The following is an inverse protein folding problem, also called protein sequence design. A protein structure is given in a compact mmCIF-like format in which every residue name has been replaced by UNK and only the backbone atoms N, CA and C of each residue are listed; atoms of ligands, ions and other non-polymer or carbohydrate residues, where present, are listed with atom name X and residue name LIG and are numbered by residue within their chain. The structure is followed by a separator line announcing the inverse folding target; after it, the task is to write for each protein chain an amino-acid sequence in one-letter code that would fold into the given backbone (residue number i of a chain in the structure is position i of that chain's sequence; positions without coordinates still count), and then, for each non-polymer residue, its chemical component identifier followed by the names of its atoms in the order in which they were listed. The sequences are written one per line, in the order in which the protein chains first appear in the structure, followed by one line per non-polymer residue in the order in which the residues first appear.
data_IF_053260040618
#
_entry.id   IF_053260040618
#
_cell.length_a   1.000
_cell.length_b   1.000
_cell.length_c   1.000
_cell.angle_alpha   90.00
_cell.angle_beta   90.00
_cell.angle_gamma   90.00
#
_symmetry.space_group_name_H-M   'P 1'
#
loop_
_entity.id
_entity.type
_entity.pdbx_description
1 polymer ?
#
# COMPACT_ATOMS: atom_id res chain seq x y z
N UNK A 1 -19.99 -22.16 -12.41
CA UNK A 1 -18.60 -21.05 -11.70
C UNK A 1 -17.40 -21.89 -11.62
N UNK A 2 -16.58 -21.52 -11.96
CA UNK A 2 -15.09 -22.33 -11.89
C UNK A 2 -14.80 -22.80 -10.22
N UNK A 3 -14.77 -23.99 -9.94
CA UNK A 3 -14.77 -24.52 -8.33
C UNK A 3 -13.83 -23.43 -8.13
N UNK A 4 -13.83 -22.70 -6.77
CA UNK A 4 -13.25 -21.40 -5.77
C UNK A 4 -13.34 -19.80 -6.73
N UNK A 5 -14.23 -19.68 -7.50
CA UNK A 5 -14.81 -18.51 -7.97
C UNK A 5 -15.50 -17.81 -6.91
N UNK A 6 -15.29 -16.71 -6.26
CA UNK A 6 -16.61 -15.63 -5.30
C UNK A 6 -17.90 -15.00 -5.84
N UNK A 7 -18.85 -15.25 -5.32
CA UNK A 7 -19.87 -15.00 -5.56
C UNK A 7 -20.08 -12.93 -5.51
N UNK A 8 -20.55 -12.68 -6.82
CA UNK A 8 -20.33 -10.82 -6.92
C UNK A 8 -20.56 -10.44 -5.50
N UNK A 9 -21.79 -10.57 -4.75
CA UNK A 9 -21.74 -9.83 -3.51
C UNK A 9 -20.44 -10.42 -2.29
N UNK A 10 -19.76 -11.37 -2.64
CA UNK A 10 -18.45 -11.53 -1.78
C UNK A 10 -17.45 -10.65 -2.33
N UNK A 11 -16.86 -10.49 -3.80
CA UNK A 11 -15.86 -9.29 -4.57
C UNK A 11 -16.94 -7.90 -4.08
N UNK A 12 -17.69 -7.58 -3.93
CA UNK A 12 -18.23 -6.37 -3.46
C UNK A 12 -17.70 -6.27 -1.87
N UNK A 13 -17.28 -7.22 -1.29
CA UNK A 13 -17.15 -7.15 0.48
C UNK A 13 -15.38 -7.53 0.13
N UNK A 14 -14.85 -7.53 -0.67
CA UNK A 14 -13.03 -7.43 -0.40
C UNK A 14 -13.27 -5.60 -1.04
N UNK A 15 -12.47 -5.29 -0.35
CA UNK A 15 -12.13 -3.60 -0.40
C UNK A 15 -10.68 -3.42 0.15
N UNK A 16 -10.43 -2.52 -1.71
CA UNK A 16 -8.99 -1.94 -1.53
C UNK A 16 -8.94 -0.88 -0.97
N UNK A 17 -7.37 -1.01 -0.43
CA UNK A 17 -7.32 0.38 0.93
C UNK A 17 -5.64 0.91 1.21
N UNK A 18 -5.96 1.68 1.89
CA UNK A 18 -5.16 1.66 2.23
C UNK A 18 -4.39 1.18 4.72
N UNK A 19 -3.56 1.01 4.72
CA UNK A 19 -3.25 0.45 6.28
C UNK A 19 -2.08 1.14 6.92
N UNK A 20 -2.08 1.23 8.02
CA UNK A 20 -1.10 1.40 8.72
C UNK A 20 -0.77 0.11 9.82
N UNK A 21 0.68 -0.51 9.96
CA UNK A 21 1.41 -0.91 10.92
C UNK A 21 1.16 -0.60 12.44
N UNK A 22 0.26 -0.81 13.18
CA UNK A 22 0.02 -1.22 14.67
C UNK A 22 1.48 -1.95 15.18
N UNK A 23 1.91 -1.51 16.53
CA UNK A 23 2.84 -2.15 17.46
C UNK A 23 1.98 -2.99 18.34
N UNK A 24 2.91 -3.94 18.68
CA UNK A 24 2.18 -5.16 19.47
C UNK A 24 1.32 -4.84 20.70
N UNK A 25 0.68 -4.04 21.17
CA UNK A 25 -0.04 -3.57 22.19
C UNK A 25 -1.66 -3.55 21.47
N UNK A 26 -2.27 -3.27 22.61
CA UNK A 26 -4.20 -3.23 22.44
C UNK A 26 -4.41 -1.73 22.21
N UNK A 27 -3.35 -0.65 23.19
CA UNK A 27 -3.52 0.54 22.84
C UNK A 27 -2.86 1.23 21.89
N UNK A 28 -1.85 0.81 21.03
CA UNK A 28 -1.60 1.08 19.31
C UNK A 28 -2.04 0.53 18.62
N UNK A 29 -3.05 -0.67 18.83
CA UNK A 29 -4.43 -1.27 18.04
C UNK A 29 -5.11 0.23 17.82
N UNK A 30 -5.73 0.72 19.01
CA UNK A 30 -6.53 1.85 18.87
C UNK A 30 -6.45 3.03 18.31
N UNK A 31 -5.12 3.71 18.55
CA UNK A 31 -4.37 4.41 18.28
C UNK A 31 -4.32 4.55 16.78
N UNK A 32 -3.74 3.25 16.05
CA UNK A 32 -3.86 3.04 14.92
C UNK A 32 -5.59 3.27 13.83
N UNK A 33 -6.17 2.54 14.90
CA UNK A 33 -7.69 2.74 14.45
C UNK A 33 -7.80 4.05 14.06
N UNK A 34 -7.37 5.30 15.08
CA UNK A 34 -8.36 6.16 15.16
C UNK A 34 -7.71 7.21 13.99
N UNK A 35 -6.11 6.66 14.50
CA UNK A 35 -5.42 7.83 12.62
C UNK A 35 -6.16 7.13 11.51
N UNK A 36 -6.37 5.53 11.33
CA UNK A 36 -6.97 5.37 10.30
C UNK A 36 -8.06 5.89 9.45
N UNK A 37 -9.08 6.43 10.38
CA UNK A 37 -10.55 6.38 10.32
C UNK A 37 -10.83 8.50 10.09
N UNK A 38 -9.49 8.83 10.36
CA UNK A 38 -9.03 10.41 10.41
C UNK A 38 -8.49 10.40 8.64
N UNK A 39 -7.44 9.81 8.83
CA UNK A 39 -6.91 9.91 7.20
C UNK A 39 -7.04 9.40 6.10
N UNK A 40 -8.78 8.29 6.46
CA UNK A 40 -9.20 7.66 5.62
C UNK A 40 -8.47 6.80 5.04
N UNK A 41 -8.23 5.77 5.69
CA UNK A 41 -7.54 4.56 5.61
C UNK A 41 -8.20 3.32 6.28
N UNK A 42 -8.54 2.25 5.57
CA UNK A 42 -9.45 1.38 6.07
C UNK A 42 -9.00 -0.01 6.80
N UNK A 43 -7.59 -0.06 6.78
CA UNK A 43 -7.65 -1.11 7.67
C UNK A 43 -5.90 -0.82 8.76
N UNK A 44 -5.96 -1.40 9.74
CA UNK A 44 -4.53 -1.62 10.51
C UNK A 44 -4.27 -3.04 10.64
N UNK A 45 -2.86 -3.27 10.70
CA UNK A 45 -1.84 -4.14 10.88
C UNK A 45 -1.35 -4.70 11.99
N UNK A 46 -2.13 -6.04 12.81
CA UNK A 46 -0.87 -6.69 13.74
C UNK A 46 0.23 -7.47 12.60
N UNK A 47 1.88 -7.11 12.58
CA UNK A 47 2.44 -7.81 12.04
C UNK A 47 3.05 -8.85 12.98
N UNK A 48 4.05 -9.29 12.74
CA UNK A 48 5.15 -10.36 12.93
C UNK A 48 5.17 -10.29 14.29
N UNK A 49 4.78 -11.29 15.63
CA UNK A 49 5.37 -11.41 16.80
C UNK A 49 4.04 -10.91 17.54
N UNK A 50 2.66 -10.76 16.88
CA UNK A 50 1.11 -10.77 17.41
C UNK A 50 0.73 -12.07 18.28
N UNK A 51 1.61 -12.96 17.64
CA UNK A 51 0.66 -14.43 18.40
C UNK A 51 2.04 -15.06 19.27
N UNK A 52 2.80 -14.58 18.97
CA UNK A 52 4.51 -14.93 19.61
C UNK A 52 5.53 -15.42 18.54
N UNK A 53 6.86 -15.34 19.55
CA UNK A 53 8.11 -15.86 18.39
C UNK A 53 7.65 -15.98 17.04
N UNK A 54 8.28 -15.57 16.25
CA UNK A 54 8.33 -15.27 14.23
C UNK A 54 9.08 -16.87 14.15
N UNK A 55 8.66 -17.53 13.45
CA UNK A 55 9.26 -18.58 12.70
C UNK A 55 9.33 -20.09 13.92
N UNK A 56 8.90 -19.59 15.22
CA UNK A 56 9.17 -20.49 16.05
C UNK A 56 7.53 -21.68 16.26
N UNK A 57 8.00 -23.12 15.82
CA UNK A 57 7.04 -24.10 15.82
C UNK A 57 6.03 -24.32 17.36
N UNK A 58 6.46 -23.29 18.11
CA UNK A 58 5.42 -22.74 19.78
C UNK A 58 4.88 -21.89 19.63
N UNK A 59 4.68 -21.08 18.62
CA UNK A 59 3.66 -19.69 18.48
C UNK A 59 2.66 -20.33 17.77
N UNK A 60 1.70 -19.96 18.59
CA UNK A 60 -0.24 -20.55 18.22
C UNK A 60 -0.65 -19.19 17.58
N UNK A 61 -0.95 -19.31 16.28
CA UNK A 61 -2.06 -18.00 15.92
C UNK A 61 -3.34 -18.44 15.89
N UNK A 62 -3.55 -19.06 17.02
CA UNK A 62 -4.85 -19.30 17.62
C UNK A 62 -5.04 -18.54 18.53
N UNK A 63 -4.06 -17.55 19.25
CA UNK A 63 -4.40 -16.51 19.86
C UNK A 63 -3.52 -15.43 20.29
N UNK A 64 -3.65 -14.46 20.61
CA UNK A 64 -2.97 -12.94 20.56
C UNK A 64 -1.94 -13.34 21.44
N UNK A 65 -0.81 -12.44 21.81
CA UNK A 65 -0.15 -12.27 23.04
C UNK A 65 -0.50 -11.63 24.24
N UNK A 66 -0.42 -11.94 25.50
CA UNK A 66 -1.34 -11.01 26.74
C UNK A 66 -1.07 -9.61 26.36
N UNK A 67 -0.34 -8.54 25.79
CA UNK A 67 -0.69 -7.58 25.50
C UNK A 67 -1.68 -6.82 24.17
N UNK A 68 -2.41 -8.12 23.76
CA UNK A 68 -2.96 -7.41 22.69
C UNK A 68 -4.96 -7.78 23.23
N UNK A 69 -5.27 -6.98 23.57
CA UNK A 69 -6.93 -7.83 23.30
C UNK A 69 -7.32 -7.51 22.40
N UNK A 70 -7.17 -8.36 21.13
CA UNK A 70 -7.75 -8.69 20.62
C UNK A 70 -8.98 -8.36 19.52
N UNK A 71 -9.83 -9.03 20.46
CA UNK A 71 -11.31 -8.70 20.50
C UNK A 71 -12.29 -7.36 21.11
N UNK A 72 -11.33 -7.20 22.17
CA UNK A 72 -11.34 -5.33 22.14
C UNK A 72 -11.07 -4.26 20.57
N UNK A 73 -10.34 -4.72 20.18
CA UNK A 73 -9.10 -3.92 19.00
C UNK A 73 -10.57 -4.06 17.70
N UNK A 74 -10.88 -5.25 17.38
CA UNK A 74 -11.79 -5.75 16.36
C UNK A 74 -12.89 -4.93 16.51
N UNK A 75 -13.56 -4.79 17.58
CA UNK A 75 -14.71 -4.10 18.06
C UNK A 75 -14.64 -3.04 17.66
N UNK A 76 -13.80 -2.30 18.30
CA UNK A 76 -13.18 -0.91 18.18
C UNK A 76 -13.00 -0.34 16.62
N UNK A 77 -12.33 -1.68 15.72
CA UNK A 77 -12.20 -0.56 14.54
C UNK A 77 -13.39 -1.16 13.65
N UNK A 78 -14.39 -2.08 14.07
CA UNK A 78 -15.67 -2.19 13.34
C UNK A 78 -16.69 -1.29 13.24
N UNK A 79 -16.61 -0.35 15.07
CA UNK A 79 -17.44 1.08 14.90
C UNK A 79 -17.08 2.02 14.04
N UNK A 80 -15.70 1.84 14.20
CA UNK A 80 -15.58 3.08 12.98
C UNK A 80 -15.39 2.57 11.17
N UNK A 81 -15.51 1.42 11.08
CA UNK A 81 -15.47 0.87 9.81
C UNK A 81 -13.51 0.73 9.48
N UNK A 82 -12.95 0.51 10.24
CA UNK A 82 -11.62 -0.02 10.11
C UNK A 82 -11.44 -1.10 10.16
N UNK A 83 -10.60 -2.06 9.52
CA UNK A 83 -11.04 -3.70 9.48
C UNK A 83 -9.42 -3.93 10.32
N UNK A 84 -9.31 -5.03 10.76
CA UNK A 84 -8.27 -5.45 11.12
C UNK A 84 -7.30 -6.66 10.23
N UNK A 85 -6.51 -6.95 10.11
CA UNK A 85 -5.55 -7.60 9.12
C UNK A 85 -4.70 -8.26 10.13
N UNK A 86 -3.85 -9.27 10.27
CA UNK A 86 -3.63 -10.10 11.01
C UNK A 86 -2.33 -10.68 10.17
N UNK A 87 -0.82 -10.70 10.34
CA UNK A 87 -0.02 -11.45 9.82
C UNK A 87 0.25 -12.55 10.28
N UNK A 88 0.29 -13.95 9.47
CA UNK A 88 0.56 -15.41 9.99
C UNK A 88 1.91 -16.18 8.89
N UNK A 89 2.88 -16.30 9.54
CA UNK A 89 4.20 -16.43 9.64
C UNK A 89 4.22 -18.14 8.83
N UNK A 90 4.95 -18.72 7.50
CA UNK A 90 4.65 -19.84 7.00
C UNK A 90 4.40 -20.88 7.82
N UNK A 91 5.19 -21.05 9.32
CA UNK A 91 5.52 -22.08 9.95
C UNK A 91 3.86 -22.26 10.58
N UNK A 92 3.18 -21.34 10.98
CA UNK A 92 1.62 -20.90 11.56
C UNK A 92 0.92 -21.10 10.33
N UNK A 93 1.19 -20.71 9.15
CA UNK A 93 0.23 -21.21 8.01
C UNK A 93 0.22 -23.02 7.98
N UNK A 94 1.28 -23.37 7.43
CA UNK A 94 1.37 -24.79 7.58
C UNK A 94 0.80 -25.73 8.47
N UNK A 95 0.67 -25.55 9.64
CA UNK A 95 0.42 -26.21 10.72
C UNK A 95 -1.45 -26.06 11.33
N UNK A 96 -1.37 -24.66 10.79
CA UNK A 96 -3.43 -23.80 11.17
C UNK A 96 -4.25 -23.54 10.34
N UNK A 97 -3.36 -23.69 9.39
CA UNK A 97 -4.53 -23.08 8.06
C UNK A 97 -6.10 -22.70 8.07
N UNK A 98 -6.44 -24.49 8.16
CA UNK A 98 -7.53 -24.66 8.26
C UNK A 98 -8.60 -24.59 9.72
N UNK A 99 -7.25 -23.98 10.31
CA UNK A 99 -8.03 -23.81 11.85
C UNK A 99 -8.02 -22.13 11.88
N UNK A 100 -7.43 -21.48 11.35
CA UNK A 100 -7.59 -20.25 11.80
C UNK A 100 -8.85 -19.59 10.55
N UNK A 101 -8.75 -19.88 9.52
CA UNK A 101 -9.58 -19.16 8.74
C UNK A 101 -11.03 -19.10 9.09
N UNK A 102 -11.99 -20.47 10.08
CA UNK A 102 -12.77 -20.31 10.59
C UNK A 102 -12.76 -19.59 11.91
N UNK A 103 -11.73 -19.53 12.48
CA UNK A 103 -11.44 -18.63 13.44
C UNK A 103 -11.54 -17.02 13.35
N UNK A 104 -11.07 -16.83 12.37
CA UNK A 104 -10.79 -15.43 12.08
C UNK A 104 -11.88 -14.74 11.60
N UNK A 105 -12.54 -15.52 10.64
CA UNK A 105 -14.02 -14.75 10.39
C UNK A 105 -15.05 -15.27 11.16
N UNK A 106 -14.94 -15.97 12.71
CA UNK A 106 -15.66 -15.80 13.78
C UNK A 106 -15.20 -14.26 14.50
N UNK A 107 -13.64 -13.84 14.57
CA UNK A 107 -13.15 -12.88 15.25
C UNK A 107 -13.68 -11.86 14.58
N UNK A 108 -14.25 -11.60 13.28
CA UNK A 108 -14.36 -10.60 12.12
C UNK A 108 -13.31 -10.11 11.73
N UNK A 109 -12.01 -10.50 11.95
CA UNK A 109 -10.97 -10.22 11.11
C UNK A 109 -11.18 -10.18 9.82
N UNK A 110 -10.57 -8.83 8.89
CA UNK A 110 -10.99 -8.47 7.75
C UNK A 110 -9.75 -8.56 6.45
N UNK A 111 -8.83 -9.70 6.90
CA UNK A 111 -7.52 -10.16 5.90
C UNK A 111 -6.58 -10.79 6.44
N UNK A 112 -5.57 -11.27 5.66
CA UNK A 112 -4.34 -11.85 6.64
C UNK A 112 -3.26 -11.33 5.52
N UNK A 113 -2.05 -10.80 6.08
CA UNK A 113 -1.22 -11.26 5.54
C UNK A 113 -0.09 -12.61 5.88
N UNK A 114 0.27 -12.86 4.79
CA UNK A 114 1.08 -13.93 4.52
C UNK A 114 3.00 -14.04 4.71
N UNK A 115 3.33 -14.36 5.62
CA UNK A 115 4.71 -13.89 5.39
C UNK A 115 6.14 -15.07 5.41
N UNK A 116 7.16 -15.14 4.86
CA UNK A 116 8.32 -16.21 4.72
C UNK A 116 7.57 -17.17 4.05
N UNK A 117 6.73 -17.24 3.08
CA UNK A 117 5.89 -18.13 2.49
C UNK A 117 6.61 -18.88 1.24
N UNK A 118 6.68 -19.83 0.87
CA UNK A 118 7.77 -20.62 0.02
C UNK A 118 7.15 -20.10 -1.37
N UNK A 119 7.46 -19.09 -2.37
CA UNK A 119 7.31 -18.43 -3.54
C UNK A 119 8.22 -19.15 -4.46
N UNK A 120 9.05 -19.88 -4.32
CA UNK A 120 10.46 -20.13 -5.16
C UNK A 120 10.38 -21.85 -5.98
N UNK A 121 9.79 -22.95 -4.87
CA UNK A 121 9.76 -23.93 -4.96
C UNK A 121 8.35 -24.47 -5.67
N UNK A 122 8.66 -25.67 -6.67
CA UNK A 122 7.51 -26.14 -6.79
C UNK A 122 6.29 -26.66 -5.96
N UNK A 123 6.65 -27.18 -5.28
CA UNK A 123 6.27 -27.32 -4.20
C UNK A 123 5.39 -26.27 -3.27
N UNK A 124 6.15 -25.49 -3.17
CA UNK A 124 5.88 -24.24 -2.41
C UNK A 124 4.51 -23.36 -2.97
N UNK A 125 4.74 -23.48 -4.26
CA UNK A 125 3.57 -22.82 -5.27
C UNK A 125 2.36 -23.38 -5.02
N UNK A 126 2.56 -24.74 -5.12
CA UNK A 126 1.29 -25.36 -5.01
C UNK A 126 0.75 -25.91 -3.84
N UNK A 127 0.81 -25.31 -2.95
CA UNK A 127 0.74 -25.14 -1.15
C UNK A 127 0.20 -23.68 -1.33
N UNK A 128 0.38 -22.61 -1.65
CA UNK A 128 0.08 -21.37 -2.28
C UNK A 128 -1.02 -20.99 -2.99
N UNK A 129 -1.26 -21.42 -3.54
CA UNK A 129 -2.39 -21.20 -4.90
C UNK A 129 -3.30 -22.18 -4.12
N UNK A 130 -3.39 -23.46 -3.09
CA UNK A 130 -4.18 -23.71 -2.46
C UNK A 130 -4.54 -23.01 -1.48
N UNK A 131 -3.74 -22.78 -0.83
CA UNK A 131 -4.01 -21.58 0.48
C UNK A 131 -4.67 -20.10 0.09
N UNK A 132 -3.89 -20.08 -1.15
CA UNK A 132 -4.90 -18.38 -1.43
C UNK A 132 -6.61 -18.35 -2.05
N UNK A 133 -6.60 -20.09 -2.69
CA UNK A 133 -8.04 -20.19 -2.82
C UNK A 133 -8.78 -20.32 -1.71
N UNK A 134 -7.60 -20.86 -0.67
CA UNK A 134 -9.03 -21.28 0.94
C UNK A 134 -9.40 -19.75 1.02
N UNK A 135 -8.60 -19.25 1.62
CA UNK A 135 -8.55 -17.35 1.77
C UNK A 135 -9.68 -16.87 1.43
N UNK A 136 -9.36 -16.83 -0.15
CA UNK A 136 -10.70 -16.64 -1.09
C UNK A 136 -12.04 -16.90 -0.43
N UNK A 137 -12.13 -18.07 -0.67
CA UNK A 137 -13.30 -18.83 -0.08
C UNK A 137 -14.23 -18.48 1.49
N UNK A 138 -13.10 -17.41 2.01
CA UNK A 138 -13.97 -17.12 3.26
C UNK A 138 -14.00 -15.54 3.38
N UNK A 139 -13.56 -15.19 2.00
CA UNK A 139 -13.46 -13.91 1.62
C UNK A 139 -12.83 -12.94 2.56
N UNK A 140 -11.63 -13.18 2.78
CA UNK A 140 -10.71 -12.64 3.73
C UNK A 140 -9.69 -11.30 2.46
N UNK A 141 -9.49 -10.35 2.64
CA UNK A 141 -8.44 -10.04 1.76
C UNK A 141 -6.57 -10.33 2.04
N UNK A 142 -6.31 -10.48 1.19
CA UNK A 142 -4.98 -11.13 1.12
C UNK A 142 -3.54 -10.46 0.71
N UNK A 143 -2.58 -9.90 1.38
CA UNK A 143 -1.45 -9.51 1.13
C UNK A 143 0.02 -11.12 1.40
N UNK A 144 0.66 -11.18 0.41
CA UNK A 144 1.64 -12.41 0.37
C UNK A 144 2.74 -11.25 0.50
N UNK A 145 3.73 -11.49 1.25
CA UNK A 145 4.94 -11.20 1.50
C UNK A 145 6.37 -11.78 0.91
N UNK A 146 7.47 -11.39 0.79
CA UNK A 146 8.46 -12.09 0.64
C UNK A 146 8.96 -12.41 -0.98
N UNK A 147 9.16 -13.75 -0.77
CA UNK A 147 9.73 -14.11 -2.73
C UNK A 147 8.45 -14.24 -3.35
N UNK A 148 7.16 -14.01 -2.85
CA UNK A 148 6.49 -14.28 -3.86
C UNK A 148 6.06 -13.61 -4.79
N UNK A 149 5.55 -13.56 -6.44
CA UNK A 149 5.76 -12.70 -7.64
C UNK A 149 4.71 -12.83 -8.09
N UNK A 150 3.99 -12.02 -8.39
CA UNK A 150 2.71 -12.41 -9.47
C UNK A 150 3.13 -12.94 -10.48
N UNK A 151 1.50 -13.84 -10.20
CA UNK A 151 1.26 -15.27 -11.26
C UNK A 151 0.22 -15.59 -12.02
N UNK A 152 -0.56 -14.29 -11.67
CA UNK A 152 -1.98 -13.60 -12.22
C UNK A 152 -2.90 -14.42 -11.73
N UNK A 153 -2.76 -15.18 -10.46
CA UNK A 153 -3.88 -15.60 -9.97
C UNK A 153 -4.68 -14.55 -8.64
N UNK A 154 -4.05 -13.55 -8.91
CA UNK A 154 -5.17 -12.30 -8.30
C UNK A 154 -6.46 -12.23 -9.24
N UNK A 155 -6.22 -12.51 -10.66
CA UNK A 155 -7.31 -12.86 -11.71
C UNK A 155 -8.59 -13.46 -10.88
N UNK A 156 -7.69 -14.54 -10.74
CA UNK A 156 -8.69 -15.71 -10.37
C UNK A 156 -9.54 -16.01 -9.25
N UNK A 157 -8.63 -15.32 -8.27
CA UNK A 157 -8.95 -15.15 -6.74
C UNK A 157 -8.60 -13.26 -6.44
N UNK A 158 -9.69 -12.69 -6.30
CA UNK A 158 -9.76 -11.50 -6.37
C UNK A 158 -9.51 -10.87 -4.47
N UNK A 159 -9.52 -11.45 -3.83
CA UNK A 159 -9.24 -11.35 -2.38
C UNK A 159 -7.23 -11.29 -2.11
N UNK A 160 -6.67 -11.92 -2.95
CA UNK A 160 -5.41 -11.91 -3.18
C UNK A 160 -4.93 -10.30 -3.69
N UNK A 161 -5.13 -9.14 -3.09
CA UNK A 161 -4.70 -8.26 -3.31
C UNK A 161 -3.49 -7.20 -3.84
N UNK A 162 -2.75 -7.61 -2.99
CA UNK A 162 -1.38 -7.59 -2.96
C UNK A 162 0.00 -8.66 -2.44
N UNK A 163 1.37 -8.53 -3.30
CA UNK A 163 2.29 -9.15 -3.30
C UNK A 163 3.29 -8.22 -3.08
N UNK A 164 4.74 -8.84 -2.14
CA UNK A 164 5.50 -7.99 -2.39
C UNK A 164 6.25 -8.19 -3.48
N UNK A 165 7.18 -9.51 -3.25
CA UNK A 165 8.29 -9.84 -4.37
C UNK A 165 8.82 -8.70 -4.78
N UNK A 166 9.30 -7.53 -4.08
CA UNK A 166 9.88 -6.20 -4.31
C UNK A 166 11.20 -6.14 -3.61
N UNK A 167 11.94 -5.29 -3.57
CA UNK A 167 12.51 -4.69 -2.55
C UNK A 167 11.67 -3.09 -2.62
N UNK A 168 11.03 -3.04 -1.22
CA UNK A 168 10.56 -1.75 -0.68
C UNK A 168 11.47 -0.92 -0.30
N UNK A 169 10.30 0.38 0.46
CA UNK A 169 11.22 0.71 1.18
C UNK A 169 12.21 -0.05 3.19
N UNK A 170 11.53 -0.81 3.09
CA UNK A 170 12.13 -1.21 4.57
C UNK A 170 13.45 -2.26 3.77
N UNK A 171 13.83 -2.48 2.44
CA UNK A 171 15.31 -2.23 2.25
C UNK A 171 16.16 -0.91 1.67
N UNK A 172 15.75 0.11 1.63
CA UNK A 172 15.87 1.30 1.49
C UNK A 172 16.82 1.62 -0.02
N UNK A 173 15.63 1.30 -0.77
CA UNK A 173 15.97 1.27 -2.62
C UNK A 173 16.55 2.82 -3.15
N UNK A 174 17.20 3.56 -3.61
CA UNK A 174 17.57 4.02 -4.45
C UNK A 174 16.53 4.91 -5.39
N UNK A 175 16.70 6.01 -5.60
CA UNK A 175 15.67 6.88 -6.55
C UNK A 175 15.97 6.31 -8.15
N UNK A 176 16.85 5.52 -8.37
CA UNK A 176 17.39 4.51 -9.95
C UNK A 176 16.61 3.29 -9.47
N UNK A 177 16.43 2.87 -8.08
CA UNK A 177 15.29 1.54 -8.09
C UNK A 177 14.09 2.20 -8.20
N UNK A 178 13.42 3.16 -7.19
CA UNK A 178 12.62 3.42 -7.35
C UNK A 178 11.60 3.85 -8.72
N UNK A 179 12.60 4.42 -9.78
CA UNK A 179 12.59 4.53 -11.24
C UNK A 179 12.73 3.27 -12.23
N UNK A 180 13.13 2.50 -11.79
CA UNK A 180 13.24 1.08 -12.78
C UNK A 180 11.99 0.07 -11.93
N UNK A 181 11.36 0.42 -10.94
CA UNK A 181 9.78 -0.27 -10.79
C UNK A 181 8.87 -0.10 -11.80
N UNK A 182 8.38 0.78 -11.81
CA UNK A 182 7.12 1.29 -12.73
C UNK A 182 7.44 0.70 -13.67
N UNK A 183 8.83 0.38 -14.69
CA UNK A 183 8.38 -0.27 -15.98
C UNK A 183 8.92 -1.80 -16.17
N UNK A 184 9.46 -2.40 -14.90
CA UNK A 184 9.88 -3.71 -14.61
C UNK A 184 8.64 -4.50 -13.82
N UNK A 185 8.62 -4.34 -12.63
CA UNK A 185 7.60 -5.39 -11.33
C UNK A 185 6.26 -4.92 -11.17
N UNK A 186 5.71 -3.92 -11.61
CA UNK A 186 4.55 -3.19 -11.92
C UNK A 186 3.92 -3.49 -13.06
N UNK A 187 4.76 -4.28 -13.80
CA UNK A 187 4.10 -4.48 -15.29
C UNK A 187 3.50 -6.10 -15.09
N UNK A 188 4.19 -6.90 -14.12
CA UNK A 188 3.73 -7.80 -13.70
C UNK A 188 2.40 -7.81 -12.72
N UNK A 189 2.14 -6.95 -12.10
CA UNK A 189 0.80 -6.74 -11.17
C UNK A 189 1.10 -5.71 -9.77
N UNK A 190 0.00 -5.59 -9.11
CA UNK A 190 0.64 -4.93 -8.27
C UNK A 190 1.35 -5.63 -6.89
N UNK A 191 1.93 -4.61 -6.36
CA UNK A 191 3.66 -4.55 -5.00
C UNK A 191 3.12 -4.37 -3.87
N UNK A 192 2.72 -5.02 -2.58
CA UNK A 192 3.11 -3.87 -1.51
C UNK A 192 4.71 -3.28 -1.24
N UNK A 193 4.97 -1.90 -1.20
CA UNK A 193 6.25 -0.76 -1.22
C UNK A 193 6.80 -1.02 0.12
N UNK A 194 5.65 -1.30 0.97
CA UNK A 194 5.71 -0.75 1.91
C UNK A 194 6.44 0.48 2.63
N UNK A 195 5.54 1.76 2.01
CA UNK A 195 6.23 2.96 2.57
C UNK A 195 6.48 3.28 3.63
N UNK A 196 8.09 4.09 4.26
CA UNK A 196 8.42 4.42 5.44
C UNK A 196 8.27 5.56 5.55
N UNK A 197 7.25 6.44 5.16
CA UNK A 197 7.44 7.76 5.18
C UNK A 197 8.53 8.92 6.06
N UNK A 198 8.94 9.75 6.08
CA UNK A 198 9.73 10.23 6.68
C UNK A 198 9.32 10.45 8.17
N UNK A 199 9.79 10.47 9.41
CA UNK A 199 9.00 11.56 10.33
C UNK A 199 10.10 12.06 11.54
N UNK A 200 9.91 12.49 11.94
CA UNK A 200 10.78 13.39 13.73
C UNK A 200 11.43 12.09 14.30
N UNK A 201 10.73 11.28 14.44
CA UNK A 201 11.33 10.02 15.68
C UNK A 201 11.97 9.51 14.32
N UNK A 202 12.73 9.39 13.69
CA UNK A 202 13.69 9.22 12.81
C UNK A 202 14.39 8.01 12.68
N UNK A 203 13.09 7.35 13.48
CA UNK A 203 13.36 5.18 13.24
C UNK A 203 13.74 5.02 11.99
N UNK A 204 12.85 4.06 11.28
CA UNK A 204 13.25 3.58 9.66
C UNK A 204 13.64 4.77 8.73
N UNK A 205 12.93 5.50 8.76
CA UNK A 205 13.01 6.71 7.89
C UNK A 205 14.48 7.12 7.58
N UNK A 206 15.59 7.55 8.37
CA UNK A 206 16.65 7.53 8.14
C UNK A 206 17.19 6.73 6.87
N UNK A 207 16.51 5.88 6.60
CA UNK A 207 17.01 4.69 5.84
C UNK A 207 16.85 5.25 4.07
N UNK A 208 15.71 6.39 4.03
CA UNK A 208 15.24 6.61 2.80
C UNK A 208 16.12 7.34 2.10
N UNK A 209 16.25 6.85 0.68
CA UNK A 209 17.28 7.87 0.17
C UNK A 209 16.54 8.88 -0.94
N UNK A 210 14.99 9.12 -1.07
CA UNK A 210 14.37 9.52 -1.89
C UNK A 210 13.18 10.67 -0.64
N UNK A 211 13.46 11.79 -1.20
CA UNK A 211 12.44 12.66 -1.21
C UNK A 211 10.60 12.45 -0.17
N UNK A 212 10.42 13.51 0.85
CA UNK A 212 8.80 13.15 0.93
C UNK A 212 8.61 13.51 -0.25
N UNK A 213 8.39 14.40 -1.27
CA UNK A 213 7.41 14.99 -2.53
C UNK A 213 7.47 12.91 -3.14
N UNK A 214 8.36 12.60 -3.72
CA UNK A 214 8.72 11.24 -4.34
C UNK A 214 7.74 10.28 -3.45
N UNK A 215 7.85 10.39 -1.94
CA UNK A 215 6.91 9.16 -1.15
C UNK A 215 5.63 9.14 -1.78
N UNK A 216 5.23 10.64 -1.69
CA UNK A 216 3.75 11.11 -2.33
C UNK A 216 3.46 10.46 -3.10
N UNK A 217 4.14 10.78 -4.73
CA UNK A 217 4.27 10.28 -6.21
C UNK A 217 4.20 9.89 -5.93
N UNK A 218 5.15 8.37 -5.48
CA UNK A 218 5.19 6.93 -5.80
C UNK A 218 3.69 6.13 -5.42
N UNK A 219 2.92 6.18 -4.61
CA UNK A 219 1.64 6.12 -4.21
C UNK A 219 0.96 6.07 -4.89
N UNK A 220 0.96 6.96 -6.44
CA UNK A 220 0.28 7.48 -7.68
C UNK A 220 0.78 6.25 -8.76
N UNK A 221 2.02 6.47 -8.93
CA UNK A 221 3.00 5.44 -9.59
C UNK A 221 2.84 4.12 -9.07
N UNK A 222 2.86 3.76 -8.13
CA UNK A 222 3.09 2.31 -8.03
C UNK A 222 1.48 1.86 -7.72
N UNK A 223 0.92 0.69 -8.39
CA UNK A 223 0.00 0.21 -8.23
C UNK A 223 0.20 -1.11 -7.10
N UNK A 224 -1.07 -1.07 -6.14
CA UNK A 224 -1.24 -1.55 -5.19
C UNK A 224 -2.99 -1.61 -4.81
N UNK A 225 -3.76 -3.05 -4.93
CA UNK A 225 -5.10 -2.10 -4.36
C UNK A 225 -4.88 -2.40 -2.80
N UNK A 226 -3.69 -3.11 -2.33
CA UNK A 226 -3.59 -2.28 -0.79
C UNK A 226 -2.28 -2.17 -0.64
N UNK A 227 -1.99 -0.79 -0.16
CA UNK A 227 -0.97 -0.37 0.31
C UNK A 227 -0.56 0.02 1.37
N UNK A 228 0.47 -0.77 2.33
CA UNK A 228 0.99 -0.74 3.24
C UNK A 228 1.62 1.38 3.15
N UNK A 229 1.01 1.70 4.86
CA UNK A 229 1.86 3.47 4.41
C UNK A 229 2.24 3.20 6.02
N UNK A 230 3.12 4.22 6.27
CA UNK A 230 4.23 4.61 7.33
C UNK A 230 4.67 3.26 7.87
N UNK A 231 4.99 2.56 7.30
CA UNK A 231 5.77 1.51 7.84
C UNK A 231 6.60 1.75 9.24
N UNK A 232 7.00 1.06 9.72
CA UNK A 232 7.69 1.12 11.05
C UNK A 232 7.27 2.76 11.71
N UNK A 233 6.26 3.60 11.20
CA UNK A 233 6.02 5.05 11.90
C UNK A 233 4.96 4.06 12.92
N UNK A 234 4.56 5.45 13.50
CA UNK A 234 3.08 5.27 14.78
C UNK A 234 2.34 6.64 14.48
N UNK A 235 1.25 6.63 14.27
CA UNK A 235 0.32 7.81 14.50
C UNK A 235 1.13 9.17 15.08
N UNK A 236 1.56 8.76 16.59
CA UNK A 236 2.32 10.01 17.01
C UNK A 236 3.86 10.55 16.47
N UNK A 237 4.03 9.80 15.12
CA UNK A 237 5.29 10.26 14.53
C UNK A 237 4.98 11.18 13.83
N UNK A 238 3.71 11.33 13.05
CA UNK A 238 3.13 12.01 11.95
C UNK A 238 2.49 13.15 12.47
N UNK A 239 2.99 14.35 13.36
CA UNK A 239 1.99 15.18 13.81
C UNK A 239 2.01 16.77 12.41
N UNK A 240 2.85 17.01 11.54
CA UNK A 240 2.75 17.62 10.32
C UNK A 240 1.78 17.25 9.38
N UNK A 241 0.19 17.49 9.64
CA UNK A 241 -1.11 17.19 8.64
C UNK A 241 -0.75 17.70 7.46
N UNK A 242 0.04 18.66 7.09
CA UNK A 242 0.23 19.76 6.09
C UNK A 242 0.92 18.42 4.99
N UNK A 243 1.90 17.50 5.69
CA UNK A 243 2.91 16.79 4.77
C UNK A 243 2.40 15.05 4.54
N UNK A 244 1.15 15.07 5.26
CA UNK A 244 1.29 13.59 5.26
C UNK A 244 -1.06 13.52 4.32
N UNK A 245 -1.40 14.78 3.97
CA UNK A 245 -2.97 15.38 3.74
C UNK A 245 -2.93 14.88 2.32
N UNK A 246 -1.99 14.42 1.33
CA UNK A 246 -2.06 14.01 0.15
C UNK A 246 -2.55 12.22 0.58
N UNK A 247 -1.82 11.77 1.59
CA UNK A 247 -2.17 10.25 1.67
C UNK A 247 -3.85 9.93 2.21
N UNK A 248 -4.38 11.06 2.39
CA UNK A 248 -5.58 11.21 3.24
C UNK A 248 -6.61 10.71 1.72
N UNK A 249 -6.28 11.50 0.66
CA UNK A 249 -7.00 11.38 -0.97
C UNK A 249 -6.93 10.85 -1.81
N UNK A 250 -5.72 10.37 -2.02
CA UNK A 250 -5.05 9.44 -3.26
C UNK A 250 -5.55 7.78 -2.66
N UNK A 251 -6.50 7.48 -3.48
CA UNK A 251 -6.67 5.95 -3.74
C UNK A 251 -5.63 4.61 -3.75
N UNK A 252 -6.60 3.57 -4.23
CA UNK A 252 -5.39 2.77 -4.37
C UNK A 252 -5.43 1.84 -5.42
N UNK A 253 -7.21 2.11 -6.09
CA UNK A 253 -7.68 1.21 -7.09
C UNK A 253 -8.10 2.46 -8.33
N UNK A 254 -7.95 2.20 -9.77
CA UNK A 254 -8.07 3.18 -10.51
C UNK A 254 -8.67 3.07 -11.75
N UNK A 255 -9.59 3.67 -12.08
CA UNK A 255 -10.35 3.64 -13.82
C UNK A 255 -10.01 3.61 -14.55
N UNK A 256 -8.57 4.46 -14.80
CA UNK A 256 -7.29 4.66 -16.04
C UNK A 256 -6.32 5.14 -15.68
N UNK A 257 -5.26 4.87 -16.55
CA UNK A 257 -4.10 5.07 -15.96
C UNK A 257 -3.37 5.58 -17.18
N UNK A 258 -2.28 7.01 -17.62
CA UNK A 258 -2.03 7.16 -18.30
C UNK A 258 -0.63 7.60 -18.23
N UNK A 259 0.40 6.38 -19.01
CA UNK A 259 2.09 6.92 -18.60
C UNK A 259 2.00 8.09 -19.38
N UNK A 260 2.81 9.18 -19.13
CA UNK A 260 3.01 10.82 -19.66
C UNK A 260 4.11 11.16 -19.95
N UNK A 261 5.36 10.72 -19.77
CA UNK A 261 6.83 11.18 -19.78
C UNK A 261 8.04 9.88 -18.73
N UNK A 262 8.70 9.57 -18.89
CA UNK A 262 10.17 8.83 -18.51
C UNK A 262 10.70 7.85 -19.37
N UNK A 263 11.43 7.70 -18.49
CA UNK A 263 12.87 7.11 -19.12
C UNK A 263 13.31 5.79 -18.03
N UNK A 264 13.24 4.64 -18.26
CA UNK A 264 12.81 3.56 -16.99
C UNK A 264 14.77 3.47 -16.09
N UNK A 265 14.82 3.33 -14.87
CA UNK A 265 15.77 3.73 -14.11
C UNK A 265 16.17 5.43 -13.99
N UNK A 266 15.19 6.76 -14.68
CA UNK A 266 16.27 8.19 -14.72
C UNK A 266 14.58 8.65 -14.07
N UNK A 267 13.55 8.55 -14.79
CA UNK A 267 12.32 8.90 -14.31
C UNK A 267 11.08 8.43 -14.63
N UNK A 268 9.74 9.54 -14.25
CA UNK A 268 8.32 8.54 -14.71
C UNK A 268 7.69 9.80 -14.27
N UNK A 269 6.87 9.90 -14.91
CA UNK A 269 5.14 10.66 -15.04
C UNK A 269 3.99 9.95 -15.62
N UNK A 270 3.18 9.81 -13.96
CA UNK A 270 1.99 8.66 -14.64
C UNK A 270 0.70 9.61 -13.90
N UNK A 271 0.27 9.85 -14.91
CA UNK A 271 -1.70 10.11 -14.13
C UNK A 271 -2.46 9.07 -14.30
N UNK A 272 -3.14 9.10 -13.04
CA UNK A 272 -4.37 8.12 -12.92
C UNK A 272 -5.54 8.79 -12.44
N UNK A 273 -6.85 8.29 -12.77
CA UNK A 273 -8.00 8.70 -12.60
C UNK A 273 -8.93 7.39 -11.71
N UNK A 274 -9.64 7.88 -10.39
CA UNK A 274 -10.66 7.38 -9.97
C UNK A 274 -12.21 8.44 -10.20
N UNK A 275 -13.27 7.90 -10.63
CA UNK A 275 -14.25 8.79 -10.35
C UNK A 275 -14.05 9.87 -11.27
N UNK A 276 -14.17 10.88 -11.07
CA UNK A 276 -13.99 12.59 -11.98
C UNK A 276 -12.41 13.30 -11.88
N UNK A 277 -11.74 12.49 -10.40
CA UNK A 277 -10.56 13.07 -10.36
C UNK A 277 -9.32 12.28 -10.31
N UNK A 278 -8.39 13.21 -11.40
CA UNK A 278 -6.82 12.82 -11.71
C UNK A 278 -6.44 12.85 -10.49
N UNK A 279 -5.26 11.98 -10.59
CA UNK A 279 -4.15 12.32 -9.47
C UNK A 279 -2.88 12.25 -10.87
N UNK A 280 -1.73 12.84 -10.56
CA UNK A 280 -0.72 12.89 -11.35
C UNK A 280 0.17 12.26 -9.81
N UNK A 281 1.52 10.89 -10.39
CA UNK A 281 2.91 11.52 -10.07
C UNK A 281 4.29 11.25 -10.98
N UNK A 282 5.11 12.18 -10.86
CA UNK A 282 6.26 12.29 -11.13
C UNK A 282 7.42 12.16 -10.09
N UNK A 283 8.30 11.64 -10.45
CA UNK A 283 9.62 10.86 -9.76
C UNK A 283 10.99 11.43 -10.69
N UNK A 284 11.71 11.40 -10.15
CA UNK A 284 13.17 11.62 -10.85
C UNK A 284 14.13 10.69 -9.87
N UNK A 285 14.78 10.22 -10.51
CA UNK A 285 15.99 9.18 -10.27
C UNK A 285 17.35 9.92 -9.92
N UNK A 286 18.21 9.44 -10.15
CA UNK A 286 19.89 10.10 -9.63
C UNK A 286 19.80 11.24 -10.24
N UNK A 287 19.68 12.00 -11.02
CA UNK A 287 19.53 12.89 -11.62
C UNK A 287 18.30 14.11 -11.73
N UNK A 288 18.38 15.28 -12.21
CA UNK A 288 18.06 16.39 -11.95
C UNK A 288 16.70 16.32 -13.10
N UNK A 289 15.83 16.91 -13.12
CA UNK A 289 14.71 16.18 -14.32
C UNK A 289 13.52 17.24 -14.41
N UNK A 290 13.98 17.81 -15.93
CA UNK A 290 13.18 19.27 -16.19
C UNK A 290 12.34 18.26 -17.87
N UNK A 291 10.93 18.51 -17.81
CA UNK A 291 10.10 18.58 -18.80
C UNK A 291 8.46 19.27 -18.96
N UNK A 292 8.18 18.91 -19.97
CA UNK A 292 6.59 19.53 -19.42
C UNK A 292 5.93 18.47 -19.59
N UNK A 293 4.70 18.24 -19.16
CA UNK A 293 3.73 17.34 -18.92
C UNK A 293 2.58 17.89 -19.52
N UNK A 294 2.22 17.04 -20.63
CA UNK A 294 0.97 17.46 -21.31
C UNK A 294 -0.33 17.38 -20.81
N UNK A 295 -1.42 18.11 -20.56
CA UNK A 295 -2.76 17.66 -19.85
C UNK A 295 -3.80 17.48 -20.92
N UNK A 296 -3.82 16.22 -21.68
CA UNK A 296 -4.68 16.06 -22.86
C UNK A 296 -5.68 14.75 -22.60
N UNK A 297 -5.05 14.55 -20.95
CA UNK A 297 -6.35 13.44 -20.39
C UNK A 297 -7.07 14.27 -19.56
N UNK A 298 -6.89 14.95 -19.60
CA UNK A 298 -7.98 16.16 -18.83
C UNK A 298 -9.68 16.11 -19.69
N UNK A 299 -10.36 16.37 -19.22
CA UNK A 299 -11.56 16.24 -19.93
C UNK A 299 -12.14 17.60 -20.73
N UNK A 300 -12.14 18.15 -22.08
CA UNK A 300 -12.47 19.30 -22.69
C UNK A 300 -13.36 20.33 -21.90
N UNK A 301 -13.66 21.21 -22.23
CA UNK A 301 -14.68 22.36 -21.72
C UNK A 301 -14.79 22.47 -19.95
N UNK A 302 -13.84 21.97 -19.54
CA UNK A 302 -13.64 22.26 -17.91
C UNK A 302 -12.61 22.98 -17.38
N UNK A 303 -11.98 23.75 -16.55
CA UNK A 303 -11.58 23.71 -15.56
C UNK A 303 -11.29 22.98 -14.54
N UNK A 304 -10.06 22.81 -14.13
CA UNK A 304 -9.34 21.52 -13.31
C UNK A 304 -8.92 22.36 -12.28
N UNK A 305 -9.01 22.34 -10.64
CA UNK A 305 -8.19 22.98 -9.54
C UNK A 305 -7.43 21.59 -9.48
N UNK A 306 -6.16 22.75 -9.12
CA UNK A 306 -5.20 20.88 -9.09
C UNK A 306 -4.19 22.02 -7.74
N UNK A 307 -4.32 20.65 -7.32
CA UNK A 307 -3.57 20.88 -5.51
C UNK A 307 -2.15 20.21 -5.82
N UNK A 308 -0.80 20.74 -5.87
CA UNK A 308 0.48 20.14 -5.86
C UNK A 308 1.73 19.89 -4.91
N UNK A 309 2.01 18.92 -4.63
CA UNK A 309 2.83 18.76 -3.81
C UNK A 309 4.14 18.75 -4.10
N UNK A 310 5.35 19.08 -3.68
CA UNK A 310 6.06 19.14 -4.33
C UNK A 310 7.66 19.38 -3.22
N UNK A 311 8.68 19.30 -3.59
CA UNK A 311 9.61 19.30 -3.02
C UNK A 311 9.97 20.67 -2.31
N UNK A 312 10.02 21.29 -1.10
CA UNK A 312 10.13 22.83 -0.55
C UNK A 312 11.89 22.92 -0.97
N UNK A 313 12.78 22.43 -1.13
CA UNK A 313 14.21 22.40 -1.30
C UNK A 313 14.91 22.39 0.10
N UNK A 314 14.07 21.94 1.39
CA UNK A 314 14.56 22.24 2.48
C UNK A 314 14.39 20.68 3.39
N UNK A 315 13.60 19.84 2.57
CA UNK A 315 13.47 18.55 3.17
C UNK A 315 11.79 18.09 3.25
N UNK A 316 11.39 19.16 3.24
CA UNK A 316 9.74 19.16 3.27
C UNK A 316 9.21 19.30 2.10
N UNK A 317 7.71 19.34 2.31
CA UNK A 317 6.75 19.74 1.05
C UNK A 317 6.22 20.84 1.45
N UNK A 318 5.97 21.55 0.08
CA UNK A 318 5.45 22.67 -0.57
C UNK A 318 4.15 22.23 -1.12
N UNK A 319 3.11 23.21 -0.58
CA UNK A 319 1.97 22.68 -1.32
C UNK A 319 1.53 24.05 -2.12
N UNK A 320 1.29 23.95 -3.37
CA UNK A 320 0.62 25.23 -4.24
C UNK A 320 -0.85 24.63 -5.15
N UNK A 321 -1.51 25.94 -5.28
CA UNK A 321 -2.57 25.60 -6.02
C UNK A 321 -2.68 25.86 -7.25
N UNK A 322 -3.45 25.93 -8.43
CA UNK A 322 -3.28 26.39 -9.92
C UNK A 322 -4.49 25.49 -10.72
N UNK A 323 -4.80 26.14 -11.67
CA UNK A 323 -6.07 25.83 -12.52
C UNK A 323 -5.57 25.87 -13.99
N UNK A 324 -5.40 24.24 -14.69
CA UNK A 324 -5.34 24.18 -15.54
C UNK A 324 -6.45 23.32 -16.68
N UNK A 325 -6.61 23.16 -17.76
CA UNK A 325 -7.41 22.62 -18.84
C UNK A 325 -6.88 21.34 -19.57
N UNK A 326 -7.36 21.06 -20.13
CA UNK A 326 -7.12 20.34 -21.20
C UNK A 326 -6.26 21.17 -22.26
N UNK A 327 -5.13 20.41 -22.83
CA UNK A 327 -3.92 21.16 -23.73
C UNK A 327 -3.33 22.03 -22.84
N UNK A 328 -3.42 22.52 -21.43
CA UNK A 328 -2.20 22.71 -20.81
C UNK A 328 -0.89 22.01 -20.60
N UNK A 329 0.18 23.26 -20.74
CA UNK A 329 1.56 22.61 -21.06
C UNK A 329 2.02 22.54 -19.06
N UNK A 330 2.29 21.39 -18.79
CA UNK A 330 2.76 21.81 -17.49
C UNK A 330 4.20 21.21 -17.41
N UNK A 331 5.18 22.61 -16.99
CA UNK A 331 6.44 22.43 -16.72
C UNK A 331 6.59 21.89 -15.46
N UNK A 332 7.41 20.78 -15.27
CA UNK A 332 7.82 19.85 -14.57
C UNK A 332 9.15 20.06 -14.10
N UNK A 333 9.72 20.30 -13.25
CA UNK A 333 11.33 20.69 -12.28
C UNK A 333 11.23 20.19 -11.37
N UNK A 334 11.75 19.04 -11.71
CA UNK A 334 12.31 17.81 -10.00
C UNK A 334 13.45 17.82 -9.79
N UNK A 335 14.61 17.84 -8.79
CA UNK A 335 15.72 17.38 -8.44
C UNK A 335 16.40 15.89 -8.08
N UNK A 336 17.15 15.57 -8.37
CA UNK A 336 17.53 14.11 -8.07
C UNK A 336 16.88 14.02 -6.99
N UNK A 337 16.28 12.53 -7.07
CA UNK A 337 15.40 12.11 -5.48
C UNK A 337 14.68 12.50 -5.30
N UNK A 338 14.32 13.42 -5.79
CA UNK A 338 12.45 14.54 -5.79
C UNK A 338 11.20 13.63 -6.42
N UNK A 339 10.54 14.62 -6.20
CA UNK A 339 9.01 14.07 -6.66
C UNK A 339 8.21 15.47 -6.95
N UNK A 340 7.10 15.00 -7.44
CA UNK A 340 6.08 15.46 -7.12
C UNK A 340 4.25 15.30 -7.74
N UNK A 341 3.84 15.32 -6.41
CA UNK A 341 2.31 14.44 -6.49
C UNK A 341 1.24 15.55 -6.87
N UNK A 342 0.16 15.49 -7.26
CA UNK A 342 -1.21 16.04 -7.90
C UNK A 342 -2.54 15.72 -7.62
N UNK A 343 -3.18 16.68 -7.34
CA UNK A 343 -5.00 16.30 -7.13
C UNK A 343 -5.35 17.03 -8.32
N UNK A 344 -6.17 16.85 -9.17
CA UNK A 344 -6.82 17.47 -10.52
C UNK A 344 -8.53 17.20 -9.53
N UNK A 345 -9.38 17.66 -9.46
CA UNK A 345 -10.62 18.00 -9.39
C UNK A 345 -11.18 18.80 -10.37
#
# INVERSE_FOLDING_TARGET
MPPGSMSEARQSALKPGKLIRAQLTTQAGLDCIDFAARHHFQYILYDAGWYGAERSTTSDPLAAIPAIDLPKVIAYGKERGIGVILYVNYVGLRKKLDSILPLYKQWGVAGLKFGFVDGLTQHGIRWLADAIRKVNSYGFILDIHDNYKPTGLSRTFPSLLTQEGIRGDEHGPDAWHTTVLPYTRFLAGAADFTFCFPNAAGSFSKNLKVSKAQQLALTVIYYSPLQSMFWYGRPADYTNEDEIEFFKYVPTVWDETRYLAGDIGKNIAVARRQGDTWYLGCAAGMEDWDTVVKMDFLKPGRDYHITVYEDDGKGGIRRRMMTLRRGSRLPVRIRAKGGMAMICN
#
